data_IF_172586046009
#
_entry.id   IF_172586046009
#
_cell.length_a   1.000
_cell.length_b   1.000
_cell.length_c   1.000
_cell.angle_alpha   90.00
_cell.angle_beta   90.00
_cell.angle_gamma   90.00
#
_symmetry.space_group_name_H-M   'P 1'
#
loop_
_entity.id
_entity.type
_entity.pdbx_description
1 polymer ?
#
# COMPACT_ATOMS: atom_id res chain seq x y z
N UNK A 1 -8.77 -7.93 -12.10
CA UNK A 1 -8.22 -7.05 -11.33
C UNK A 1 -7.00 -6.51 -11.00
N UNK A 2 -6.66 -5.32 -11.28
CA UNK A 2 -5.45 -5.07 -11.02
C UNK A 2 -4.79 -4.90 -9.46
N UNK A 3 -3.38 -5.10 -9.50
CA UNK A 3 -2.94 -4.76 -7.89
C UNK A 3 -2.89 -3.39 -7.12
N UNK A 4 -3.24 -2.30 -8.02
CA UNK A 4 -3.60 -1.32 -7.80
C UNK A 4 -5.01 -1.12 -7.13
N UNK A 5 -6.09 -2.07 -7.63
CA UNK A 5 -7.56 -2.14 -7.12
C UNK A 5 -7.43 -2.85 -6.23
N UNK A 6 -6.68 -4.18 -6.41
CA UNK A 6 -6.59 -4.84 -4.66
C UNK A 6 -6.48 -4.02 -3.46
N UNK A 7 -5.30 -3.39 -3.55
CA UNK A 7 -4.67 -2.53 -2.43
C UNK A 7 -4.68 -0.99 -2.36
N UNK A 8 -5.69 -0.29 -3.31
CA UNK A 8 -6.52 0.56 -3.33
C UNK A 8 -4.56 1.62 -3.55
N UNK A 9 -4.01 1.31 -4.47
CA UNK A 9 -2.76 2.02 -4.81
C UNK A 9 -2.45 3.32 -5.20
N UNK A 10 -2.03 4.28 -4.37
CA UNK A 10 -2.09 5.85 -4.51
C UNK A 10 -0.35 5.69 -5.13
N UNK A 11 -0.18 6.07 -6.25
CA UNK A 11 1.44 7.02 -6.29
C UNK A 11 1.01 8.44 -6.53
N UNK A 12 1.78 8.74 -5.45
CA UNK A 12 1.51 10.69 -5.13
C UNK A 12 2.66 11.48 -5.85
N UNK A 13 3.45 10.85 -6.50
CA UNK A 13 4.82 11.66 -7.46
C UNK A 13 5.76 12.14 -6.20
N UNK A 14 6.41 12.91 -6.45
CA UNK A 14 7.49 13.16 -6.03
C UNK A 14 9.08 12.98 -6.36
N UNK A 15 10.07 13.48 -6.21
CA UNK A 15 11.15 13.39 -6.24
C UNK A 15 12.31 12.35 -5.70
N UNK A 16 13.27 11.71 -6.46
CA UNK A 16 13.95 10.48 -5.84
C UNK A 16 13.43 9.28 -5.53
N UNK A 17 14.23 8.53 -5.17
CA UNK A 17 13.49 7.16 -4.86
C UNK A 17 12.32 6.58 -4.35
N UNK A 18 11.92 5.98 -4.93
CA UNK A 18 10.41 5.06 -4.34
C UNK A 18 10.23 4.74 -3.09
N UNK A 19 9.77 5.72 -2.02
CA UNK A 19 9.15 4.80 -0.84
C UNK A 19 7.92 4.91 -0.77
N UNK A 20 7.73 3.30 -0.18
CA UNK A 20 6.48 2.85 -0.50
C UNK A 20 6.11 2.83 1.31
N UNK A 21 4.92 3.60 1.38
CA UNK A 21 4.34 3.30 3.13
C UNK A 21 3.23 2.44 3.34
N UNK A 22 3.82 1.28 4.69
CA UNK A 22 2.75 0.33 4.43
C UNK A 22 2.49 1.06 6.19
N UNK A 23 0.96 1.33 6.12
CA UNK A 23 -0.22 1.06 7.35
C UNK A 23 0.41 0.17 8.88
N UNK A 24 0.03 0.59 9.94
CA UNK A 24 -0.41 -0.27 11.33
C UNK A 24 -1.56 -1.20 11.03
N UNK A 25 -1.88 -1.84 12.00
CA UNK A 25 -2.82 -2.80 11.95
C UNK A 25 -4.17 -2.27 12.82
N UNK A 26 -4.98 -1.89 11.80
CA UNK A 26 -6.23 -1.06 12.19
C UNK A 26 -6.61 0.26 11.76
N UNK A 27 -5.43 0.43 10.83
CA UNK A 27 -5.35 2.09 9.89
C UNK A 27 -5.62 1.84 8.55
N UNK A 28 -5.39 2.71 7.82
CA UNK A 28 -5.17 2.28 6.01
C UNK A 28 -4.29 3.48 6.46
N UNK A 29 -4.12 4.13 4.78
CA UNK A 29 -3.13 4.84 4.32
C UNK A 29 -3.00 5.98 4.59
N UNK A 30 -4.64 6.48 5.07
CA UNK A 30 -4.46 8.28 5.58
C UNK A 30 -3.79 8.57 7.20
N UNK A 31 -3.20 7.58 7.54
CA UNK A 31 -2.11 8.03 8.39
C UNK A 31 -0.73 8.31 8.54
N UNK A 32 -0.59 8.26 7.52
CA UNK A 32 0.63 9.35 6.97
C UNK A 32 0.47 10.14 5.99
N UNK A 33 -0.90 11.10 6.00
CA UNK A 33 -1.20 12.05 5.55
C UNK A 33 -0.34 13.32 5.55
N UNK A 34 -0.02 13.61 6.94
CA UNK A 34 0.55 14.66 7.59
C UNK A 34 2.21 14.22 7.24
N UNK A 35 2.50 13.22 6.45
CA UNK A 35 3.98 13.06 6.59
C UNK A 35 4.43 13.55 5.00
N UNK A 36 3.60 13.16 4.21
CA UNK A 36 3.69 12.94 2.62
C UNK A 36 4.10 14.24 2.10
N UNK A 37 3.67 15.33 2.37
CA UNK A 37 4.19 16.79 2.33
C UNK A 37 5.86 16.85 2.60
N UNK A 38 6.12 16.26 3.90
CA UNK A 38 7.61 16.15 3.64
C UNK A 38 8.14 15.57 3.05
N UNK A 39 7.93 14.05 3.15
CA UNK A 39 8.25 13.21 2.33
C UNK A 39 8.91 13.33 1.04
N UNK A 40 7.62 13.61 0.27
CA UNK A 40 7.42 14.07 -0.93
C UNK A 40 8.73 14.52 -1.71
N UNK A 41 9.09 15.92 -0.68
CA UNK A 41 10.41 16.57 -1.29
C UNK A 41 11.92 15.83 -1.88
N UNK A 42 12.01 14.42 -1.65
CA UNK A 42 13.31 13.97 -1.72
C UNK A 42 12.79 12.32 -2.09
N UNK A 43 11.36 11.74 -1.99
CA UNK A 43 11.04 10.42 -2.45
C UNK A 43 9.70 10.86 -3.28
N UNK A 44 9.51 9.83 -4.21
CA UNK A 44 8.68 9.49 -4.89
C UNK A 44 7.47 8.79 -4.18
N UNK A 45 6.42 8.62 -3.09
CA UNK A 45 5.74 8.47 -2.80
C UNK A 45 4.93 7.61 -3.11
N UNK A 46 4.35 5.59 -2.47
CA UNK A 46 3.15 5.31 -3.17
C UNK A 46 3.17 4.91 -2.02
N UNK A 47 1.34 4.73 -1.66
CA UNK A 47 0.91 4.56 -0.50
C UNK A 47 -0.35 3.24 -0.72
N UNK A 48 -0.44 2.74 -0.28
CA UNK A 48 -1.55 1.55 -0.21
C UNK A 48 -2.39 0.89 0.89
N UNK A 49 -3.50 0.02 0.75
CA UNK A 49 -3.68 -0.40 1.96
C UNK A 49 -3.29 -1.69 1.76
N UNK A 50 -3.64 -2.22 2.70
CA UNK A 50 -3.94 -3.74 3.10
C UNK A 50 -5.22 -4.57 2.64
N UNK A 51 -5.23 -5.63 1.97
CA UNK A 51 -6.50 -6.50 2.15
C UNK A 51 -7.44 -6.19 3.52
N UNK A 52 -8.49 -6.07 3.22
CA UNK A 52 -9.52 -5.83 4.06
C UNK A 52 -8.97 -4.49 4.89
N UNK A 53 -8.51 -3.63 4.59
CA UNK A 53 -8.73 -2.26 5.28
C UNK A 53 -8.73 -1.07 4.36
N UNK A 54 -8.97 -0.01 4.98
CA UNK A 54 -9.40 1.05 3.95
C UNK A 54 -10.21 0.58 2.72
N UNK A 55 -9.45 1.62 1.57
CA UNK A 55 -9.98 1.60 0.37
C UNK A 55 -10.09 0.32 -0.59
N UNK A 56 -9.13 -0.96 0.00
CA UNK A 56 -8.56 -2.41 -0.85
C UNK A 56 -9.98 -2.82 -1.07
N UNK A 57 -9.51 -4.06 -1.95
CA UNK A 57 -11.12 -4.65 -2.38
C UNK A 57 -11.40 -5.95 -1.49
N UNK A 58 -12.57 -5.34 -0.84
CA UNK A 58 -12.85 -6.96 0.24
C UNK A 58 -13.28 -7.85 -0.20
N UNK A 59 -13.61 -8.20 -1.66
CA UNK A 59 -13.74 -9.11 -2.40
C UNK A 59 -12.29 -10.07 -2.84
N UNK A 60 -11.40 -9.47 -2.39
CA UNK A 60 -9.73 -10.16 -2.64
C UNK A 60 -9.21 -10.77 -1.07
N UNK A 61 -10.60 -10.56 -0.49
CA UNK A 61 -9.92 -10.99 1.17
C UNK A 61 -10.17 -12.51 1.01
N UNK A 62 -9.44 -13.01 1.26
CA UNK A 62 -9.11 -15.26 0.95
C UNK A 62 -8.37 -15.58 2.41
N UNK A 63 -9.25 -16.08 3.23
CA UNK A 63 -8.68 -16.43 4.33
C UNK A 63 -7.53 -17.78 4.44
N UNK A 64 -6.98 -18.35 3.32
CA UNK A 64 -6.37 -19.10 3.25
C UNK A 64 -5.14 -18.17 3.08
N UNK A 65 -5.26 -17.13 2.48
CA UNK A 65 -3.75 -15.99 1.99
C UNK A 65 -3.56 -15.48 2.73
N UNK A 66 -4.90 -14.87 4.08
CA UNK A 66 -4.19 -13.75 4.26
C UNK A 66 -4.48 -14.64 6.42
N UNK A 67 -4.61 -15.86 6.23
CA UNK A 67 -4.33 -16.26 7.46
C UNK A 67 -3.01 -16.33 8.27
N UNK A 68 -1.93 -15.64 7.62
CA UNK A 68 -0.45 -15.27 8.09
C UNK A 68 0.10 -13.90 7.13
N UNK A 69 0.79 -13.65 8.14
CA UNK A 69 1.54 -12.60 7.87
C UNK A 69 2.27 -12.27 6.59
N UNK A 70 2.78 -13.93 5.50
CA UNK A 70 2.94 -14.21 4.41
C UNK A 70 2.31 -14.18 3.43
N UNK A 71 1.16 -13.70 3.91
CA UNK A 71 -0.08 -13.20 2.65
C UNK A 71 -0.01 -11.92 2.34
N UNK A 72 -0.03 -11.04 3.43
CA UNK A 72 -0.12 -9.73 3.52
C UNK A 72 1.37 -8.90 2.92
N UNK A 73 2.48 -9.92 3.18
CA UNK A 73 3.73 -9.70 2.65
C UNK A 73 3.72 -9.96 1.18
N UNK A 74 3.29 -11.19 0.99
CA UNK A 74 3.24 -10.98 -0.70
C UNK A 74 2.82 -10.18 -1.47
N UNK A 75 1.46 -9.55 -0.74
CA UNK A 75 0.77 -8.37 -1.42
C UNK A 75 1.83 -7.03 -1.67
N UNK A 76 2.64 -7.06 -0.51
CA UNK A 76 4.12 -5.83 -0.43
C UNK A 76 4.78 -6.03 -1.80
N UNK A 77 5.51 -7.12 -1.91
CA UNK A 77 5.79 -7.83 -3.23
C UNK A 77 5.50 -7.33 -4.64
N UNK A 78 4.20 -7.52 -4.41
CA UNK A 78 3.57 -7.45 -5.52
C UNK A 78 3.06 -5.69 -5.67
N UNK A 79 3.01 -4.88 -4.97
CA UNK A 79 3.15 -3.72 -4.97
C UNK A 79 4.09 -3.04 -5.32
N UNK A 80 5.06 -3.31 -4.93
CA UNK A 80 6.78 -3.20 -5.11
C UNK A 80 7.24 -3.06 -6.42
N UNK A 81 6.81 -4.62 -7.14
CA UNK A 81 7.14 -4.52 -8.51
C UNK A 81 6.07 -4.18 -9.59
N UNK A 82 4.91 -3.62 -9.05
CA UNK A 82 3.98 -3.14 -10.09
C UNK A 82 4.11 -1.83 -10.19
N UNK A 83 5.12 -1.18 -9.11
CA UNK A 83 5.37 0.60 -9.05
C UNK A 83 6.24 0.85 -9.06
N UNK A 84 7.27 0.21 -9.04
CA UNK A 84 9.13 0.40 -9.16
C UNK A 84 9.75 1.25 -10.28
#
# INVERSE_FOLDING_TARGET
MTIAQRNNVHDLGGSGPVLLLAHGFGCNQSMWDDLIPILRSNHRIVTFDYVGSGGSDVASFDGRRYSHLEGYAHDVIEVCEAFK
#
